data_IF_915300990399
#
_entry.id   IF_915300990399
#
_cell.length_a   1.000
_cell.length_b   1.000
_cell.length_c   1.000
_cell.angle_alpha   90.00
_cell.angle_beta   90.00
_cell.angle_gamma   90.00
#
_symmetry.space_group_name_H-M   'P 1'
#
loop_
_entity.id
_entity.type
_entity.pdbx_description
1 polymer ?
#
# COMPACT_ATOMS: atom_id res chain seq x y z
N UNK A 1 -6.63 -18.91 -9.23
CA UNK A 1 -4.54 -18.30 -9.23
C UNK A 1 -4.02 -17.12 -8.90
N UNK A 2 -3.87 -17.19 -7.38
CA UNK A 2 -3.77 -15.36 -7.22
C UNK A 2 -2.50 -15.50 -7.63
N UNK A 3 -1.98 -14.07 -8.90
CA UNK A 3 -0.55 -14.30 -9.49
C UNK A 3 0.00 -13.31 -7.97
N UNK A 4 1.20 -13.36 -7.22
CA UNK A 4 1.42 -12.49 -6.45
C UNK A 4 1.93 -11.08 -6.98
N UNK A 5 1.51 -10.02 -7.25
CA UNK A 5 1.66 -9.06 -7.73
C UNK A 5 2.99 -8.56 -6.88
N UNK A 6 3.86 -8.77 -7.55
CA UNK A 6 5.18 -8.41 -7.53
C UNK A 6 5.31 -6.90 -7.08
N UNK A 7 5.65 -6.10 -5.77
CA UNK A 7 5.42 -4.90 -5.53
C UNK A 7 5.97 -3.68 -6.73
N UNK A 8 5.57 -3.03 -6.90
CA UNK A 8 5.96 -2.66 -7.99
C UNK A 8 6.28 -0.99 -7.30
N UNK A 9 7.46 -0.21 -7.59
CA UNK A 9 7.80 0.89 -7.20
C UNK A 9 8.19 2.08 -8.28
N UNK A 10 7.56 2.84 -8.23
CA UNK A 10 8.08 4.35 -9.35
C UNK A 10 9.05 5.58 -8.63
N UNK A 11 9.91 5.47 -9.31
CA UNK A 11 10.67 6.58 -8.75
C UNK A 11 10.93 8.05 -10.08
N UNK A 12 10.43 8.94 -8.88
CA UNK A 12 10.27 10.19 -10.14
C UNK A 12 11.73 11.27 -9.58
N UNK A 13 12.33 11.85 -10.19
CA UNK A 13 12.82 12.95 -9.79
C UNK A 13 11.93 14.55 -9.82
N UNK A 14 12.00 14.91 -9.11
CA UNK A 14 10.74 16.35 -9.08
C UNK A 14 9.53 15.57 -9.78
N UNK A 15 9.40 15.91 -11.05
CA UNK A 15 8.01 15.71 -12.00
C UNK A 15 8.27 14.94 -13.03
N UNK A 16 9.63 14.46 -13.16
CA UNK A 16 9.88 13.88 -14.19
C UNK A 16 10.03 12.16 -13.78
N UNK A 17 9.63 10.94 -14.39
CA UNK A 17 9.38 9.34 -14.47
C UNK A 17 11.30 8.96 -14.57
N UNK A 18 12.15 8.33 -13.47
CA UNK A 18 13.39 7.49 -14.15
C UNK A 18 13.28 6.40 -14.16
N UNK A 19 12.10 5.81 -12.97
CA UNK A 19 12.39 4.54 -13.40
C UNK A 19 11.06 3.83 -12.58
N UNK A 20 10.67 2.54 -13.07
CA UNK A 20 9.30 1.86 -12.80
C UNK A 20 9.72 0.51 -12.71
N UNK A 21 9.55 -0.56 -11.27
CA UNK A 21 9.63 -1.79 -11.77
C UNK A 21 10.04 -2.34 -9.73
N UNK A 22 11.14 -3.15 -9.66
CA UNK A 22 10.93 -3.36 -8.10
C UNK A 22 12.11 -2.13 -7.43
N UNK A 23 11.71 -2.54 -6.03
CA UNK A 23 12.25 -1.13 -5.26
C UNK A 23 13.70 -1.55 -5.64
N UNK A 24 14.51 -2.34 -5.68
CA UNK A 24 16.00 -2.59 -6.22
C UNK A 24 16.33 -1.67 -7.56
N UNK A 25 15.63 -1.92 -8.20
CA UNK A 25 16.11 -1.36 -9.47
C UNK A 25 16.08 0.51 -9.68
N UNK A 26 14.42 0.63 -8.55
CA UNK A 26 14.09 2.12 -8.36
C UNK A 26 15.10 2.64 -7.20
N UNK A 27 16.21 2.24 -6.39
CA UNK A 27 16.85 2.53 -5.61
C UNK A 27 18.11 2.98 -6.12
N UNK A 28 18.50 1.73 -7.17
CA UNK A 28 19.37 2.35 -8.32
C UNK A 28 19.25 3.32 -8.77
N UNK A 29 18.50 3.41 -9.45
CA UNK A 29 18.08 4.44 -10.28
C UNK A 29 17.62 5.95 -9.87
N UNK A 30 17.48 6.17 -7.61
CA UNK A 30 17.51 7.05 -7.58
C UNK A 30 18.54 7.00 -7.18
N UNK A 31 19.92 6.68 -6.97
CA UNK A 31 20.98 6.79 -6.33
C UNK A 31 21.64 6.91 -7.65
N UNK A 32 21.84 6.72 -8.54
CA UNK A 32 22.43 7.56 -10.09
C UNK A 32 21.93 8.91 -10.40
N UNK A 33 20.53 9.17 -10.14
CA UNK A 33 20.36 10.68 -10.18
C UNK A 33 20.81 11.31 -9.23
N UNK A 34 21.06 11.02 -8.49
CA UNK A 34 21.71 11.89 -6.71
C UNK A 34 22.94 11.63 -7.09
N UNK A 35 23.98 10.71 -8.07
CA UNK A 35 25.23 10.53 -8.52
C UNK A 35 25.33 11.67 -9.71
N UNK A 36 24.43 11.49 -10.76
CA UNK A 36 24.59 12.52 -11.52
C UNK A 36 24.24 14.02 -11.53
N UNK A 37 23.70 14.69 -9.96
CA UNK A 37 23.60 15.79 -9.70
C UNK A 37 22.14 15.95 -9.68
N UNK A 38 21.03 15.27 -9.42
CA UNK A 38 19.99 15.85 -9.26
C UNK A 38 19.65 17.24 -9.51
N UNK A 39 18.77 17.87 -9.84
CA UNK A 39 18.80 19.11 -9.07
C UNK A 39 17.49 18.96 -8.22
N UNK A 40 16.21 18.38 -8.46
CA UNK A 40 15.37 18.19 -7.92
C UNK A 40 15.20 16.73 -6.69
N UNK A 41 14.30 16.88 -5.85
CA UNK A 41 14.21 16.31 -4.96
C UNK A 41 13.66 14.58 -5.91
N UNK A 42 14.63 13.73 -5.46
CA UNK A 42 14.43 12.06 -5.94
C UNK A 42 13.58 11.31 -4.99
N UNK A 43 12.13 11.13 -5.16
CA UNK A 43 10.97 10.41 -4.24
C UNK A 43 10.81 8.91 -5.30
N UNK A 44 10.98 8.10 -4.15
CA UNK A 44 10.50 6.46 -4.52
C UNK A 44 9.01 6.67 -4.21
N UNK A 45 7.92 5.78 -4.84
CA UNK A 45 6.67 5.82 -4.52
C UNK A 45 6.46 4.06 -4.46
N UNK A 46 5.51 3.69 -3.51
CA UNK A 46 4.99 2.33 -3.49
C UNK A 46 3.61 2.23 -4.63
N UNK A 47 3.57 1.98 -5.68
CA UNK A 47 2.36 1.72 -6.14
C UNK A 47 1.21 1.34 -5.77
N UNK A 48 1.06 -0.04 -4.89
CA UNK A 48 0.23 -0.22 -4.26
C UNK A 48 -0.37 0.77 -3.66
N UNK A 49 0.69 1.40 -2.39
CA UNK A 49 -0.39 2.03 -1.49
C UNK A 49 -0.23 3.67 -1.77
N UNK A 50 0.42 3.91 -2.39
CA UNK A 50 1.16 5.36 -2.75
C UNK A 50 1.78 5.90 -2.02
N UNK A 51 2.72 5.33 -1.15
CA UNK A 51 3.28 5.99 -0.06
C UNK A 51 4.43 6.43 -0.49
N UNK A 52 5.45 7.61 -0.28
CA UNK A 52 6.31 7.36 -0.44
C UNK A 52 7.76 5.83 0.35
N UNK A 53 8.23 5.65 -0.37
CA UNK A 53 9.18 5.01 0.34
C UNK A 53 10.91 5.67 0.63
N UNK A 54 11.39 5.75 1.89
CA UNK A 54 12.34 6.48 2.47
C UNK A 54 13.63 5.74 2.29
N UNK A 55 14.12 5.62 1.62
CA UNK A 55 15.80 4.71 1.70
C UNK A 55 16.42 5.62 1.95
N UNK A 56 17.44 5.19 3.23
CA UNK A 56 18.81 5.37 3.48
C UNK A 56 20.14 5.48 2.42
N UNK A 57 19.76 5.82 1.79
CA UNK A 57 21.50 5.79 0.74
C UNK A 57 22.50 6.35 1.07
N UNK A 58 22.95 6.16 2.50
CA UNK A 58 24.35 6.47 3.07
C UNK A 58 24.70 5.28 3.54
N UNK A 59 24.87 4.59 2.74
CA UNK A 59 25.66 3.23 2.55
C UNK A 59 26.91 2.90 1.54
N UNK A 60 28.02 3.32 1.77
CA UNK A 60 29.14 2.78 0.89
C UNK A 60 29.34 1.22 0.76
N UNK A 61 29.67 0.48 -0.59
CA UNK A 61 29.03 -0.57 -0.72
C UNK A 61 29.85 -2.02 -0.06
N UNK A 62 30.27 -1.87 1.51
CA UNK A 62 30.42 -2.48 2.22
C UNK A 62 29.53 -2.90 3.73
N UNK A 63 28.11 -2.16 3.89
CA UNK A 63 27.37 -2.41 4.74
C UNK A 63 25.87 -3.13 4.38
N UNK A 64 26.10 -3.70 3.64
CA UNK A 64 24.41 -4.07 2.61
C UNK A 64 24.29 -5.64 3.24
N UNK A 65 25.11 -5.99 3.93
CA UNK A 65 25.25 -7.68 4.50
C UNK A 65 24.66 -7.74 5.70
N UNK A 66 24.92 -6.86 6.95
CA UNK A 66 24.52 -7.24 8.38
C UNK A 66 23.91 -6.34 9.00
N UNK A 67 22.76 -5.42 8.45
CA UNK A 67 21.92 -5.36 9.00
C UNK A 67 20.26 -5.04 8.61
N UNK A 68 19.82 -6.65 8.35
CA UNK A 68 18.34 -6.77 9.12
C UNK A 68 17.84 -6.20 10.29
N UNK A 69 17.09 -5.41 10.47
CA UNK A 69 17.12 -5.06 11.31
C UNK A 69 15.56 -6.53 11.89
N UNK A 70 15.57 -7.46 12.60
CA UNK A 70 14.66 -7.66 13.17
C UNK A 70 13.82 -6.69 14.11
N UNK A 71 12.87 -6.61 13.71
CA UNK A 71 12.13 -6.34 14.88
C UNK A 71 12.06 -4.12 14.62
N UNK A 72 11.09 -4.04 14.47
CA UNK A 72 10.50 -2.57 14.13
C UNK A 72 9.90 -2.82 15.50
N UNK A 73 10.06 -2.55 16.83
CA UNK A 73 9.27 -2.44 17.92
C UNK A 73 8.93 -1.15 18.07
N UNK A 74 7.83 -0.29 18.03
CA UNK A 74 7.21 0.80 18.22
C UNK A 74 7.46 0.35 20.02
N UNK A 75 7.94 1.51 20.72
CA UNK A 75 7.74 1.44 22.54
C UNK A 75 6.62 1.53 22.95
N UNK A 76 6.30 1.11 23.81
CA UNK A 76 5.15 1.45 25.06
C UNK A 76 5.73 0.60 25.95
N UNK A 77 5.81 1.24 26.90
CA UNK A 77 6.39 0.82 28.43
C UNK A 77 5.35 0.81 29.46
N UNK A 78 5.03 -0.19 30.09
CA UNK A 78 4.17 0.04 31.64
C UNK A 78 2.71 -0.59 31.66
N UNK A 79 2.82 -2.01 32.33
CA UNK A 79 2.55 -1.90 33.51
C UNK A 79 2.49 -3.84 34.02
N UNK A 80 3.10 -3.78 34.81
CA UNK A 80 3.47 -5.39 35.70
C UNK A 80 2.03 -6.08 36.20
N UNK A 81 2.45 -7.81 36.19
CA UNK A 81 1.53 -8.38 37.04
C UNK A 81 1.71 -9.40 36.88
N UNK A 82 2.55 -10.76 37.87
CA UNK A 82 3.00 -11.68 37.68
C UNK A 82 1.31 -12.58 37.51
N UNK A 83 2.32 -13.90 36.83
CA UNK A 83 1.45 -15.16 37.25
C UNK A 83 1.86 -16.56 36.80
N UNK A 84 2.37 -17.40 37.67
CA UNK A 84 2.86 -18.50 37.07
C UNK A 84 2.19 -20.00 36.02
N UNK A 85 3.21 -20.37 35.12
CA UNK A 85 3.29 -21.65 34.84
C UNK A 85 1.81 -22.65 35.12
N UNK A 86 2.04 -23.57 33.30
CA UNK A 86 2.02 -24.65 33.17
C UNK A 86 1.89 -25.50 31.98
N UNK A 87 2.83 -25.58 31.18
CA UNK A 87 2.55 -26.49 30.01
C UNK A 87 2.53 -28.31 30.14
N UNK A 88 1.51 -28.35 29.17
CA UNK A 88 1.16 -29.91 28.98
C UNK A 88 0.33 -30.18 27.68
N UNK A 89 0.28 -31.12 26.99
CA UNK A 89 1.07 -31.41 25.85
C UNK A 89 -0.11 -31.54 24.44
N UNK A 90 0.36 -31.87 23.23
CA UNK A 90 0.16 -31.67 21.70
C UNK A 90 -0.58 -32.94 21.37
N UNK A 91 -1.83 -32.42 21.20
CA UNK A 91 -2.75 -33.74 20.91
C UNK A 91 -2.54 -33.30 18.93
N UNK A 92 -2.44 -34.66 18.12
CA UNK A 92 -2.04 -35.02 16.87
C UNK A 92 -2.90 -34.43 16.01
N UNK A 93 -2.91 -33.70 15.06
CA UNK A 93 -3.41 -34.23 13.31
C UNK A 93 -4.47 -32.83 13.13
N UNK A 94 -4.19 -31.63 13.16
CA UNK A 94 -5.71 -31.30 12.63
C UNK A 94 -4.63 -29.99 11.45
N UNK A 95 -4.50 -30.04 10.16
CA UNK A 95 -3.60 -28.98 9.42
C UNK A 95 -3.59 -27.74 10.27
N UNK A 96 -3.08 -27.25 10.51
CA UNK A 96 -3.10 -25.47 11.48
C UNK A 96 -3.92 -24.53 9.78
N UNK A 97 -4.69 -24.62 9.95
CA UNK A 97 -5.09 -23.41 9.36
C UNK A 97 -4.87 -21.88 10.16
N UNK A 98 -4.06 -21.39 9.57
CA UNK A 98 -3.53 -20.57 10.28
C UNK A 98 -4.25 -19.34 10.50
N UNK A 99 -4.98 -19.20 11.20
CA UNK A 99 -5.56 -18.62 11.99
C UNK A 99 -5.19 -17.92 13.52
N UNK A 100 -4.75 -16.46 13.02
CA UNK A 100 -4.57 -15.72 14.20
C UNK A 100 -5.48 -15.26 15.39
N UNK A 101 -5.29 -15.75 16.61
CA UNK A 101 -6.67 -15.36 17.18
C UNK A 101 -6.06 -13.73 17.64
N UNK A 102 -7.04 -12.67 17.23
CA UNK A 102 -7.73 -11.52 17.96
C UNK A 102 -8.51 -11.38 18.43
N UNK A 103 -8.62 -9.99 19.81
CA UNK A 103 -9.67 -10.07 20.56
C UNK A 103 -10.85 -9.08 19.94
N UNK A 104 -11.89 -9.16 20.11
CA UNK A 104 -12.93 -8.52 19.09
C UNK A 104 -14.27 -8.27 20.01
N UNK A 105 -14.49 -7.02 20.56
CA UNK A 105 -15.32 -6.54 21.43
C UNK A 105 -16.89 -6.07 20.21
N UNK A 106 -17.98 -6.91 20.37
CA UNK A 106 -19.06 -6.92 20.45
C UNK A 106 -20.76 -6.71 20.89
N UNK A 107 -21.26 -5.98 20.63
CA UNK A 107 -22.55 -6.33 21.32
C UNK A 107 -22.97 -7.10 22.06
N UNK A 108 -23.88 -7.24 22.97
CA UNK A 108 -24.05 -8.34 23.41
C UNK A 108 -24.63 -9.00 22.38
N UNK A 109 -26.16 -8.22 22.35
CA UNK A 109 -27.11 -9.06 21.04
C UNK A 109 -26.50 -9.85 19.87
N UNK A 110 -25.39 -9.14 19.48
CA UNK A 110 -24.58 -9.84 17.92
C UNK A 110 -23.53 -10.88 18.79
N UNK A 111 -23.24 -11.55 20.32
CA UNK A 111 -22.75 -12.56 20.86
C UNK A 111 -24.10 -13.65 21.13
N UNK A 112 -25.07 -13.10 21.11
CA UNK A 112 -26.29 -14.17 21.37
C UNK A 112 -26.80 -14.73 20.08
N UNK A 113 -26.68 -13.81 18.93
CA UNK A 113 -26.90 -14.44 17.76
C UNK A 113 -26.06 -15.04 17.16
N UNK A 114 -24.47 -15.13 17.12
CA UNK A 114 -22.81 -15.68 17.11
C UNK A 114 -22.96 -17.08 17.48
N UNK A 115 -23.65 -16.99 19.19
CA UNK A 115 -24.18 -18.29 19.69
C UNK A 115 -24.81 -19.70 18.68
N UNK A 116 -25.82 -18.89 18.29
CA UNK A 116 -26.83 -19.86 17.79
C UNK A 116 -26.33 -20.06 16.07
N UNK A 117 -25.14 -19.50 15.74
CA UNK A 117 -25.05 -20.11 14.35
C UNK A 117 -24.66 -21.70 14.40
N UNK A 118 -24.79 -22.41 13.23
CA UNK A 118 -23.98 -23.45 13.43
C UNK A 118 -22.65 -23.33 12.50
N UNK A 119 -21.76 -24.23 13.56
CA UNK A 119 -20.28 -24.03 13.13
C UNK A 119 -19.69 -22.83 14.38
N UNK A 120 -20.73 -22.32 15.02
CA UNK A 120 -19.80 -21.26 15.84
C UNK A 120 -19.27 -20.14 15.93
N UNK A 121 -19.41 -19.10 16.62
CA UNK A 121 -19.20 -17.98 16.21
C UNK A 121 -18.16 -17.28 15.24
N UNK A 122 -17.03 -18.09 15.26
CA UNK A 122 -15.80 -17.88 14.16
C UNK A 122 -16.04 -18.06 12.46
N UNK A 123 -16.90 -19.07 12.37
CA UNK A 123 -17.15 -19.78 10.96
C UNK A 123 -18.27 -18.29 10.12
N UNK A 124 -19.67 -18.38 11.25
CA UNK A 124 -20.23 -16.85 11.39
C UNK A 124 -19.66 -15.54 10.72
N UNK A 125 -18.59 -15.00 11.49
CA UNK A 125 -17.44 -14.18 11.52
C UNK A 125 -17.19 -14.11 9.90
N UNK A 126 -16.28 -15.47 9.36
CA UNK A 126 -15.54 -15.43 8.30
C UNK A 126 -16.85 -14.99 7.23
N UNK A 127 -17.70 -15.64 7.65
CA UNK A 127 -18.66 -15.76 6.39
C UNK A 127 -19.58 -14.35 5.84
N UNK A 128 -19.61 -13.93 7.19
CA UNK A 128 -19.94 -12.26 7.33
C UNK A 128 -19.12 -11.39 6.61
N UNK A 129 -17.39 -11.66 6.95
CA UNK A 129 -16.57 -11.14 6.11
C UNK A 129 -16.00 -11.32 4.86
N UNK A 130 -16.38 -12.36 4.50
CA UNK A 130 -16.28 -12.98 3.15
C UNK A 130 -17.29 -12.43 1.76
N UNK A 131 -18.70 -12.30 2.49
CA UNK A 131 -19.87 -11.57 2.02
C UNK A 131 -19.54 -9.93 1.83
N UNK A 132 -18.92 -9.27 3.42
CA UNK A 132 -19.14 -7.47 3.08
C UNK A 132 -17.54 -7.57 2.06
N UNK A 133 -16.75 -8.57 2.15
CA UNK A 133 -15.69 -8.44 1.07
C UNK A 133 -16.26 -8.39 -0.09
N UNK A 134 -16.97 -9.18 -0.82
CA UNK A 134 -17.70 -9.60 -1.82
C UNK A 134 -18.56 -8.41 -2.35
N UNK A 135 -19.85 -7.63 -1.32
CA UNK A 135 -20.46 -6.86 -1.79
C UNK A 135 -19.86 -5.22 -1.70
N UNK A 136 -18.66 -5.31 -1.08
CA UNK A 136 -17.72 -4.13 -0.93
C UNK A 136 -16.88 -3.68 -1.94
N UNK A 137 -16.11 -5.17 -2.07
CA UNK A 137 -14.86 -4.89 -2.90
C UNK A 137 -14.42 -4.19 -3.97
N UNK A 138 -15.49 -3.73 -5.14
CA UNK A 138 -15.49 -3.18 -5.82
C UNK A 138 -15.17 -1.16 -5.16
N UNK A 139 -16.13 -1.11 -4.54
CA UNK A 139 -15.74 0.07 -3.45
C UNK A 139 -14.89 0.31 -2.77
N UNK A 140 -14.19 -0.61 -1.82
CA UNK A 140 -13.09 -0.61 -1.53
C UNK A 140 -11.70 -0.57 -2.48
N UNK A 141 -12.09 -1.25 -3.63
CA UNK A 141 -10.86 -0.87 -4.71
C UNK A 141 -10.71 0.09 -4.80
N UNK A 142 -11.57 0.82 -5.74
CA UNK A 142 -11.86 2.46 -6.22
C UNK A 142 -11.47 3.07 -4.96
N UNK A 143 -12.04 2.71 -3.90
CA UNK A 143 -11.79 4.21 -2.27
C UNK A 143 -10.23 3.76 -2.28
N UNK A 144 -9.56 2.73 -2.62
CA UNK A 144 -8.05 2.64 -2.40
C UNK A 144 -7.21 3.14 -3.19
N UNK A 145 -7.77 3.01 -4.26
CA UNK A 145 -7.23 3.75 -5.74
C UNK A 145 -7.02 5.49 -5.49
N UNK A 146 -8.39 5.92 -5.11
CA UNK A 146 -8.26 7.07 -4.92
C UNK A 146 -7.31 7.55 -3.85
N UNK A 147 -7.22 6.45 -2.43
CA UNK A 147 -6.38 6.84 -1.55
C UNK A 147 -4.86 6.70 -2.46
N UNK A 148 -4.72 6.35 -2.72
CA UNK A 148 -3.47 5.96 -3.48
C UNK A 148 -2.96 7.37 -4.53
N UNK A 149 -3.49 7.66 -5.48
CA UNK A 149 -3.46 8.18 -6.42
C UNK A 149 -3.24 10.09 -5.47
N UNK A 150 -4.73 9.92 -4.76
CA UNK A 150 -4.10 11.14 -3.93
C UNK A 150 -2.42 11.52 -3.01
N UNK A 151 -2.34 10.39 -2.52
CA UNK A 151 -0.91 10.33 -1.72
C UNK A 151 0.21 10.70 -2.60
N UNK A 152 0.44 10.26 -3.83
CA UNK A 152 1.33 10.86 -4.93
C UNK A 152 0.67 12.57 -5.43
N UNK A 153 -0.08 12.84 -5.64
CA UNK A 153 -0.88 14.06 -6.19
C UNK A 153 -0.11 15.23 -4.64
N UNK A 154 -0.66 14.54 -3.67
CA UNK A 154 -0.36 15.48 -2.53
C UNK A 154 1.39 16.16 -2.59
N UNK A 155 2.21 14.99 -2.92
CA UNK A 155 3.46 14.72 -2.43
C UNK A 155 4.19 15.61 -3.82
N UNK A 156 3.43 15.32 -5.20
CA UNK A 156 4.52 15.84 -6.23
C UNK A 156 3.34 16.63 -6.94
N UNK A 157 2.45 16.90 -7.08
CA UNK A 157 1.31 17.96 -7.87
C UNK A 157 0.51 18.98 -6.67
N UNK A 158 1.25 19.30 -5.55
CA UNK A 158 0.32 20.23 -4.92
C UNK A 158 0.57 21.16 -4.90
N UNK A 159 1.99 22.07 -5.56
CA UNK A 159 1.80 23.15 -6.32
C UNK A 159 1.38 23.71 -8.14
N UNK A 160 0.55 22.80 -8.65
CA UNK A 160 0.60 22.58 -9.70
C UNK A 160 -1.02 23.01 -9.85
N UNK A 161 -1.24 23.42 -11.32
CA UNK A 161 -2.34 24.38 -11.39
C UNK A 161 -4.03 22.87 -11.33
N UNK A 162 -5.36 22.99 -11.07
CA UNK A 162 -6.17 22.63 -10.64
C UNK A 162 -6.24 21.27 -9.97
N UNK A 163 -5.45 21.31 -8.56
CA UNK A 163 -4.87 20.04 -7.81
C UNK A 163 -6.00 19.85 -6.77
N UNK A 164 -6.95 21.26 -6.96
CA UNK A 164 -7.95 20.74 -5.92
C UNK A 164 -9.17 20.36 -6.49
N UNK A 165 -9.32 20.92 -7.76
CA UNK A 165 -10.65 20.37 -8.55
C UNK A 165 -10.17 19.08 -9.22
N UNK A 166 -8.95 18.44 -9.46
CA UNK A 166 -8.56 17.48 -10.20
C UNK A 166 -8.52 16.15 -8.80
N UNK A 167 -8.46 16.33 -7.60
CA UNK A 167 -8.24 15.65 -6.41
C UNK A 167 -9.94 15.55 -5.86
N UNK A 168 -10.94 16.50 -6.40
CA UNK A 168 -12.62 17.02 -5.90
C UNK A 168 -13.00 15.58 -7.29
N UNK A 169 -12.32 15.50 -8.74
CA UNK A 169 -12.86 14.87 -9.78
C UNK A 169 -12.58 13.60 -9.12
N UNK A 170 -11.46 13.27 -8.65
CA UNK A 170 -10.68 11.79 -8.26
C UNK A 170 -11.44 11.31 -6.88
N UNK A 171 -12.47 12.31 -6.14
CA UNK A 171 -12.86 11.14 -5.12
C UNK A 171 -14.45 11.06 -5.84
N UNK A 172 -14.79 11.85 -6.73
CA UNK A 172 -16.17 11.78 -7.32
C UNK A 172 -15.84 10.50 -8.44
N UNK A 173 -14.90 9.96 -8.48
CA UNK A 173 -14.75 8.80 -9.51
C UNK A 173 -15.30 9.30 -11.13
N UNK A 174 -14.70 10.77 -11.64
CA UNK A 174 -15.16 11.29 -13.10
C UNK A 174 -13.79 11.16 -13.28
N UNK A 175 -13.68 9.77 -13.89
CA UNK A 175 -12.19 9.93 -14.84
C UNK A 175 -12.26 11.31 -15.93
N UNK A 176 -12.83 11.51 -16.89
CA UNK A 176 -13.01 12.12 -17.41
C UNK A 176 -12.63 13.58 -17.06
N UNK A 177 -13.09 14.34 -16.18
CA UNK A 177 -13.43 15.52 -15.52
C UNK A 177 -11.50 15.32 -15.14
N UNK A 178 -11.47 14.03 -14.29
CA UNK A 178 -9.73 14.29 -13.65
C UNK A 178 -8.89 14.16 -15.01
N UNK A 179 -9.06 13.46 -15.85
CA UNK A 179 -8.25 13.62 -17.03
C UNK A 179 -8.17 15.30 -17.76
N UNK A 180 -9.14 15.93 -17.94
CA UNK A 180 -9.26 17.10 -18.24
C UNK A 180 -8.61 18.23 -17.39
N UNK A 181 -8.95 17.99 -16.16
CA UNK A 181 -8.12 18.90 -14.98
C UNK A 181 -6.60 19.00 -15.00
N UNK A 182 -5.99 17.78 -15.33
CA UNK A 182 -4.62 16.91 -15.08
C UNK A 182 -4.14 17.11 -16.28
N UNK A 183 -4.80 17.69 -17.47
CA UNK A 183 -4.47 17.96 -19.03
C UNK A 183 -2.61 19.05 -18.92
N UNK A 184 -3.00 19.28 -17.77
CA UNK A 184 -1.84 20.98 -18.24
C UNK A 184 -0.68 20.15 -16.61
N UNK A 185 -0.67 19.31 -16.31
CA UNK A 185 0.55 18.70 -15.92
C UNK A 185 1.74 17.99 -16.49
N UNK A 186 2.74 18.06 -15.86
CA UNK A 186 3.56 17.01 -16.49
C UNK A 186 3.38 15.55 -16.59
N UNK A 187 3.49 15.38 -17.98
CA UNK A 187 3.34 14.13 -18.75
C UNK A 187 3.32 12.76 -17.86
N UNK A 188 4.60 12.44 -17.24
CA UNK A 188 4.81 11.69 -16.32
C UNK A 188 3.85 11.95 -14.94
N UNK A 189 3.78 12.50 -14.25
CA UNK A 189 3.01 12.60 -13.08
C UNK A 189 1.51 12.83 -13.68
N UNK A 190 1.08 13.01 -15.07
CA UNK A 190 -0.41 12.93 -15.14
C UNK A 190 -0.58 11.83 -15.61
N UNK A 191 0.24 10.76 -16.23
CA UNK A 191 -0.16 9.36 -16.57
C UNK A 191 -0.07 8.29 -15.52
N UNK A 192 1.21 8.74 -14.25
CA UNK A 192 0.97 8.16 -12.80
C UNK A 192 -0.05 8.30 -12.10
N UNK A 193 -0.54 9.40 -12.22
CA UNK A 193 -1.27 10.23 -11.09
C UNK A 193 -2.89 9.85 -12.11
N UNK A 194 -2.96 9.05 -13.04
CA UNK A 194 -4.03 8.66 -13.82
C UNK A 194 -4.06 7.19 -13.96
N UNK A 195 -2.46 6.15 -14.20
CA UNK A 195 -2.68 5.01 -13.25
C UNK A 195 -3.25 4.41 -11.99
N UNK A 196 -2.53 5.37 -10.93
CA UNK A 196 -2.81 5.36 -10.10
C UNK A 196 -4.30 5.61 -9.19
N UNK A 197 -4.97 6.34 -10.04
CA UNK A 197 -6.68 6.64 -9.85
C UNK A 197 -7.35 5.83 -10.33
N UNK A 198 -7.00 5.29 -11.44
CA UNK A 198 -8.38 4.30 -12.05
C UNK A 198 -7.64 3.19 -12.83
N UNK A 199 -6.65 2.76 -12.77
CA UNK A 199 -5.73 1.23 -12.77
C UNK A 199 -5.39 1.37 -14.38
N UNK A 200 -5.26 2.63 -14.85
CA UNK A 200 -5.18 2.90 -16.13
C UNK A 200 -3.84 1.95 -17.00
N UNK A 201 -3.73 1.06 -17.70
CA UNK A 201 -2.67 0.08 -18.19
C UNK A 201 -1.94 1.41 -19.03
N UNK A 202 -0.71 1.37 -18.84
CA UNK A 202 0.38 2.35 -19.59
C UNK A 202 0.40 1.34 -21.15
N UNK A 203 0.04 2.27 -22.07
CA UNK A 203 0.44 1.94 -23.46
C UNK A 203 2.12 1.54 -23.17
N UNK A 204 2.68 0.73 -23.12
CA UNK A 204 4.12 0.08 -23.35
C UNK A 204 5.09 0.95 -24.26
N UNK A 205 5.73 2.21 -23.63
CA UNK A 205 6.43 3.17 -24.22
C UNK A 205 7.24 2.58 -24.36
N UNK A 206 7.88 1.95 -25.47
CA UNK A 206 8.74 2.04 -26.01
C UNK A 206 10.51 2.18 -25.51
N UNK A 207 10.67 1.93 -24.85
CA UNK A 207 12.65 1.58 -24.88
C UNK A 207 13.26 0.22 -26.00
N UNK A 208 12.97 1.16 -27.33
CA UNK A 208 13.33 0.81 -28.04
C UNK A 208 14.59 1.30 -28.84
N UNK A 209 15.32 0.94 -28.28
CA UNK A 209 17.16 1.34 -28.96
C UNK A 209 17.77 2.74 -28.67
#
# INVERSE_FOLDING_TARGET
MTQPVVPSCTTFEGHRRIATGSLQANALAARRALEEGATEPVLIFDDATGRLIDIDMRGTDEDTAESLPEGVQAQSADFAGAGAAAVEPRGRGRPKLGVVAREVTLLPRHWEWLATQPGGASVALRKLVEEARRANGEKDRIRKAHERAYRFMSAVAGDLPGFEEATRALFADDPRRFDELVCAWPCDVRDYATRLAFGGSEPAAALAQ
#
